data_IF_628093119334
#
_entry.id   IF_628093119334
#
_cell.length_a   1.000
_cell.length_b   1.000
_cell.length_c   1.000
_cell.angle_alpha   90.00
_cell.angle_beta   90.00
_cell.angle_gamma   90.00
#
_symmetry.space_group_name_H-M   'P 1'
#
loop_
_entity.id
_entity.type
_entity.pdbx_description
1 polymer ?
#
# COMPACT_ATOMS: atom_id res chain seq x y z
N UNK A 1 20.47 -0.48 0.03
CA UNK A 1 19.10 -0.45 -0.55
C UNK A 1 18.31 0.40 0.78
N UNK A 2 17.81 1.54 0.25
CA UNK A 2 17.03 2.20 1.27
C UNK A 2 15.34 1.83 0.88
N UNK A 3 14.80 1.40 1.80
CA UNK A 3 13.51 0.93 2.15
C UNK A 3 12.55 2.12 2.69
N UNK A 4 12.01 2.22 1.68
CA UNK A 4 10.72 3.43 1.65
C UNK A 4 9.02 2.92 1.54
N UNK A 5 8.40 3.36 2.72
CA UNK A 5 6.88 3.39 3.06
C UNK A 5 6.51 4.43 2.48
N UNK A 6 5.40 4.40 1.24
CA UNK A 6 4.51 5.01 0.68
C UNK A 6 2.95 5.18 0.99
N UNK A 7 2.39 5.95 2.11
CA UNK A 7 1.78 6.02 2.86
C UNK A 7 0.59 7.32 1.77
N UNK A 8 -0.94 7.49 2.47
CA UNK A 8 -1.39 8.54 2.27
C UNK A 8 -3.01 7.84 1.89
N UNK A 9 -3.91 9.17 1.75
CA UNK A 9 -4.99 9.18 1.81
C UNK A 9 -5.42 8.77 0.48
N UNK A 10 -6.66 7.65 0.29
CA UNK A 10 -7.17 7.90 -0.94
C UNK A 10 -7.51 9.27 -2.24
N UNK A 11 -7.42 9.04 -3.23
CA UNK A 11 -6.99 10.02 -4.36
C UNK A 11 -6.04 10.92 -4.07
N UNK A 12 -5.28 10.62 -3.10
CA UNK A 12 -3.54 11.70 -3.18
C UNK A 12 -2.83 11.17 -4.51
N UNK A 13 -3.47 10.53 -5.40
CA UNK A 13 -2.11 10.39 -6.37
C UNK A 13 -1.15 8.98 -6.28
N UNK A 14 -0.93 8.68 -5.56
CA UNK A 14 0.12 7.87 -5.14
C UNK A 14 0.57 6.85 -6.04
N UNK A 15 -0.10 6.53 -6.48
CA UNK A 15 -0.35 5.25 -8.43
C UNK A 15 1.27 6.17 -9.18
N UNK A 16 0.21 7.66 -9.21
CA UNK A 16 0.85 8.63 -10.72
C UNK A 16 2.31 8.63 -9.91
N UNK A 17 2.78 8.81 -8.93
CA UNK A 17 4.28 9.59 -8.40
C UNK A 17 5.25 8.17 -8.11
N UNK A 18 4.30 6.86 -7.91
CA UNK A 18 5.09 5.52 -7.98
C UNK A 18 5.61 5.53 -9.26
N UNK A 19 4.78 5.13 -9.84
CA UNK A 19 4.83 4.78 -11.52
C UNK A 19 6.42 6.51 -12.10
N UNK A 20 5.98 7.38 -11.73
CA UNK A 20 7.24 8.38 -12.13
C UNK A 20 8.59 7.59 -11.44
N UNK A 21 8.47 7.06 -10.04
CA UNK A 21 9.91 6.47 -9.28
C UNK A 21 10.29 5.44 -10.19
N UNK A 22 9.38 4.20 -10.50
CA UNK A 22 9.63 3.08 -11.58
C UNK A 22 10.41 3.56 -12.82
N UNK A 23 9.85 4.23 -13.28
CA UNK A 23 10.47 4.48 -14.51
C UNK A 23 11.42 5.40 -14.29
N UNK A 24 12.18 5.79 -13.46
CA UNK A 24 13.47 6.96 -13.15
C UNK A 24 14.61 6.14 -12.04
N UNK A 25 14.18 5.35 -11.60
CA UNK A 25 15.09 4.82 -10.23
C UNK A 25 15.34 3.92 -10.47
N UNK A 26 16.49 2.90 -10.14
CA UNK A 26 16.61 1.30 -10.21
C UNK A 26 16.17 1.03 -8.78
N UNK A 27 14.26 0.56 -9.04
CA UNK A 27 14.09 -0.06 -7.54
C UNK A 27 12.54 -1.18 -8.02
N UNK A 28 12.19 -1.47 -6.73
CA UNK A 28 11.16 -2.85 -6.49
C UNK A 28 10.09 -1.52 -5.74
N UNK A 29 9.16 -1.85 -6.44
CA UNK A 29 7.97 -1.28 -6.10
C UNK A 29 7.12 -2.57 -5.48
N UNK A 30 6.53 -2.59 -3.95
CA UNK A 30 5.62 -3.68 -3.63
C UNK A 30 4.50 -3.04 -3.16
N UNK A 31 3.09 -3.29 -3.48
CA UNK A 31 2.08 -3.02 -3.18
C UNK A 31 1.21 -3.77 -2.04
N UNK A 32 0.89 -3.56 -0.97
CA UNK A 32 -0.04 -4.63 0.24
C UNK A 32 -0.93 -4.88 -0.12
N UNK A 33 -1.35 -4.52 -1.35
CA UNK A 33 -2.73 -4.70 -1.78
C UNK A 33 -2.39 -6.07 -2.90
N UNK A 34 -1.03 -6.22 -3.54
CA UNK A 34 -1.09 -7.54 -4.43
C UNK A 34 -0.36 -8.24 -3.86
N UNK A 35 0.51 -7.83 -2.76
CA UNK A 35 0.98 -8.63 -1.50
C UNK A 35 -0.49 -10.11 -0.52
N UNK A 36 -1.31 -8.87 -0.36
CA UNK A 36 -2.62 -9.74 -0.12
C UNK A 36 -3.22 -10.14 -1.03
N UNK A 37 -3.52 -10.53 -2.16
CA UNK A 37 -3.56 -11.15 -3.64
C UNK A 37 -2.80 -12.01 -3.15
N UNK A 38 -1.72 -12.22 -3.68
CA UNK A 38 -0.70 -13.41 -3.75
C UNK A 38 -0.51 -14.45 -2.75
N UNK A 39 -0.74 -13.77 -1.17
CA UNK A 39 -1.13 -14.85 -0.08
C UNK A 39 -2.46 -15.51 -0.19
N UNK A 40 -3.48 -15.21 -0.67
CA UNK A 40 -5.02 -15.32 -0.41
C UNK A 40 -5.11 -16.03 -2.20
N UNK A 41 -4.28 -16.39 -2.89
CA UNK A 41 -4.65 -17.39 -4.24
C UNK A 41 -4.60 -17.92 -3.97
N UNK A 42 -4.97 -19.39 -4.93
CA UNK A 42 -4.82 -20.95 -4.78
C UNK A 42 -3.65 -20.79 -4.42
N UNK A 43 -3.37 -22.04 -3.40
CA UNK A 43 -1.63 -22.25 -3.63
C UNK A 43 -1.09 -20.85 -2.55
N UNK A 44 -1.54 -19.93 -2.30
CA UNK A 44 -1.05 -19.24 -1.34
C UNK A 44 -0.84 -19.19 0.20
N UNK A 45 -0.48 -19.00 0.54
CA UNK A 45 -0.23 -18.98 2.59
C UNK A 45 -1.36 -19.17 3.13
N UNK A 46 -2.79 -18.22 2.75
CA UNK A 46 -3.31 -18.85 3.81
C UNK A 46 -5.27 -18.83 2.82
N UNK A 47 -4.52 -19.83 1.48
CA UNK A 47 -5.93 -19.94 0.92
C UNK A 47 -6.51 -20.96 1.50
N UNK A 48 -5.72 -22.35 2.24
CA UNK A 48 -6.92 -22.97 2.84
C UNK A 48 -7.62 -22.24 4.01
N UNK A 49 -6.98 -21.94 4.85
CA UNK A 49 -7.36 -21.17 6.03
C UNK A 49 -8.14 -20.40 5.43
N UNK A 50 -8.36 -19.75 5.01
CA UNK A 50 -9.52 -19.09 4.73
C UNK A 50 -11.08 -19.50 3.66
N UNK A 51 -10.71 -20.09 3.25
CA UNK A 51 -11.39 -21.44 2.89
C UNK A 51 -12.32 -22.03 3.55
N UNK A 52 -11.71 -22.55 4.69
CA UNK A 52 -11.88 -23.06 5.86
C UNK A 52 -12.73 -22.25 6.85
N UNK A 53 -12.51 -20.87 6.51
CA UNK A 53 -13.28 -19.92 7.56
C UNK A 53 -14.36 -19.97 7.03
N UNK A 54 -14.50 -19.67 5.34
CA UNK A 54 -15.79 -18.35 4.95
C UNK A 54 -16.68 -19.43 3.87
N UNK A 55 -16.21 -20.78 3.67
CA UNK A 55 -16.63 -21.65 2.96
C UNK A 55 -16.54 -21.92 1.21
N UNK A 56 -17.06 -22.98 0.93
CA UNK A 56 -16.86 -23.07 -0.85
C UNK A 56 -17.32 -21.51 -2.03
N UNK A 57 -18.43 -21.17 -0.69
CA UNK A 57 -19.39 -20.16 -1.26
C UNK A 57 -18.41 -19.06 -1.93
N UNK A 58 -17.36 -18.35 -1.99
CA UNK A 58 -16.65 -17.55 -1.77
C UNK A 58 -16.03 -17.61 -3.19
N UNK A 59 -16.12 -19.07 -3.17
CA UNK A 59 -14.91 -19.24 -4.72
C UNK A 59 -15.76 -19.27 -6.04
N UNK A 60 -14.52 -18.86 -7.44
CA UNK A 60 -15.35 -18.56 -8.24
C UNK A 60 -15.26 -19.75 -8.93
N UNK A 61 -15.61 -19.93 -10.64
CA UNK A 61 -15.52 -20.99 -11.36
C UNK A 61 -14.15 -22.15 -11.31
N UNK A 62 -13.03 -20.98 -11.19
CA UNK A 62 -11.54 -21.04 -11.15
C UNK A 62 -11.26 -22.18 -9.95
N UNK A 63 -12.12 -21.73 -9.04
CA UNK A 63 -11.69 -22.25 -6.99
C UNK A 63 -10.51 -21.02 -6.70
N UNK A 64 -10.36 -19.79 -7.37
CA UNK A 64 -9.93 -18.94 -6.54
C UNK A 64 -11.42 -18.20 -5.49
N UNK A 65 -10.69 -16.99 -4.74
CA UNK A 65 -11.29 -16.72 -3.52
C UNK A 65 -11.91 -15.23 -4.89
N UNK A 66 -13.49 -15.18 -4.91
CA UNK A 66 -13.85 -14.09 -5.39
C UNK A 66 -14.01 -13.02 -4.14
N UNK A 67 -12.92 -12.03 -4.52
CA UNK A 67 -12.90 -11.10 -3.44
C UNK A 67 -14.53 -10.22 -3.02
N UNK A 68 -14.70 -10.02 -3.60
CA UNK A 68 -16.08 -9.32 -4.14
C UNK A 68 -17.26 -9.98 -3.05
N UNK A 69 -17.60 -11.32 -3.28
CA UNK A 69 -18.14 -12.35 -2.71
C UNK A 69 -17.75 -12.55 -0.97
N UNK A 70 -16.34 -12.31 -1.03
CA UNK A 70 -15.44 -12.50 0.05
C UNK A 70 -15.92 -10.99 0.91
N UNK A 71 -15.73 -10.23 0.46
CA UNK A 71 -16.22 -8.89 1.22
C UNK A 71 -17.71 -8.25 1.03
N UNK A 72 -18.39 -9.05 0.69
CA UNK A 72 -19.68 -9.15 0.92
C UNK A 72 -20.34 -9.75 2.19
N UNK A 73 -19.59 -11.01 1.88
CA UNK A 73 -19.33 -12.04 3.31
C UNK A 73 -19.38 -11.47 4.29
N UNK A 74 -18.12 -10.57 4.55
CA UNK A 74 -17.62 -10.07 6.09
C UNK A 74 -17.77 -8.72 6.49
N UNK A 75 -19.07 -8.06 5.34
CA UNK A 75 -19.14 -6.44 5.41
C UNK A 75 -20.23 -6.62 6.65
N UNK A 76 -21.36 -7.37 6.92
CA UNK A 76 -22.08 -7.31 7.86
C UNK A 76 -22.07 -8.09 9.21
N UNK A 77 -20.81 -9.09 9.23
CA UNK A 77 -20.08 -9.51 10.50
C UNK A 77 -18.80 -9.33 11.14
N UNK A 78 -18.66 -8.21 11.79
CA UNK A 78 -18.09 -8.04 12.37
C UNK A 78 -16.37 -8.92 13.05
N UNK A 79 -17.48 -10.32 13.79
CA UNK A 79 -16.46 -10.91 14.58
C UNK A 79 -15.71 -11.62 13.08
N UNK A 80 -16.39 -12.21 12.03
CA UNK A 80 -15.63 -12.44 10.89
C UNK A 80 -14.72 -11.93 10.18
N UNK A 81 -15.11 -10.36 10.18
CA UNK A 81 -13.67 -9.71 9.53
C UNK A 81 -12.91 -9.41 10.23
N UNK A 82 -12.96 -9.35 11.62
CA UNK A 82 -11.98 -9.88 12.66
C UNK A 82 -11.01 -11.05 12.61
N UNK A 83 -11.73 -12.24 11.90
CA UNK A 83 -11.09 -13.59 11.85
C UNK A 83 -9.92 -13.69 11.02
N UNK A 84 -10.76 -13.44 9.56
CA UNK A 84 -10.18 -13.14 7.95
C UNK A 84 -9.03 -12.08 8.20
N UNK A 85 -9.31 -10.75 9.35
CA UNK A 85 -8.23 -9.89 9.29
C UNK A 85 -6.89 -10.72 10.07
N UNK A 86 -7.24 -11.30 10.98
CA UNK A 86 -6.09 -12.26 11.63
C UNK A 86 -5.44 -13.19 10.94
N UNK A 87 -5.94 -13.54 10.00
CA UNK A 87 -5.24 -14.40 9.36
C UNK A 87 -4.26 -13.68 7.81
N UNK A 88 -4.85 -12.39 7.22
CA UNK A 88 -4.50 -11.52 6.05
C UNK A 88 -3.62 -10.84 7.00
N UNK A 89 -3.32 -10.17 7.81
CA UNK A 89 -2.24 -9.30 8.34
C UNK A 89 -1.37 -10.06 8.64
N UNK A 90 -0.95 -11.14 9.30
CA UNK A 90 0.44 -11.74 9.39
C UNK A 90 1.03 -12.44 8.47
N UNK A 91 0.31 -12.82 7.25
CA UNK A 91 0.62 -13.46 6.06
C UNK A 91 0.91 -12.32 5.04
N UNK A 92 0.40 -11.12 5.19
CA UNK A 92 0.76 -10.14 4.22
C UNK A 92 2.18 -9.55 4.81
N UNK A 93 2.01 -8.96 6.23
CA UNK A 93 3.30 -8.59 6.50
C UNK A 93 4.81 -9.55 6.45
N UNK A 94 4.60 -11.02 6.76
CA UNK A 94 5.82 -12.37 6.77
C UNK A 94 5.95 -12.43 4.78
N UNK A 95 4.95 -11.78 3.53
CA UNK A 95 5.51 -11.78 2.70
C UNK A 95 5.82 -10.53 1.92
N UNK A 96 5.91 -9.65 2.79
CA UNK A 96 6.27 -8.06 2.38
C UNK A 96 8.42 -8.54 3.42
N UNK A 97 8.47 -9.32 4.26
CA UNK A 97 9.20 -9.61 5.04
C UNK A 97 10.41 -9.93 4.26
N UNK A 98 9.55 -10.97 3.61
CA UNK A 98 10.85 -12.23 2.94
C UNK A 98 10.66 -11.06 1.16
N UNK A 99 9.94 -10.51 1.13
CA UNK A 99 10.57 -9.56 -0.31
C UNK A 99 11.45 -8.71 0.17
N UNK A 100 11.41 -7.83 1.12
CA UNK A 100 12.14 -7.17 1.95
C UNK A 100 14.11 -8.04 1.63
N UNK A 101 13.62 -9.07 2.55
CA UNK A 101 15.23 -9.66 2.79
C UNK A 101 15.46 -10.35 1.34
N UNK A 102 14.91 -10.52 0.61
CA UNK A 102 15.45 -11.14 -0.43
C UNK A 102 16.14 -9.71 -1.35
N UNK A 103 15.47 -8.58 -1.54
CA UNK A 103 16.32 -7.68 -2.24
C UNK A 103 17.27 -7.32 -1.34
N UNK A 104 17.92 -7.16 0.12
CA UNK A 104 18.52 -6.86 0.88
C UNK A 104 19.88 -8.13 0.62
N UNK A 105 19.74 -9.01 0.16
CA UNK A 105 20.53 -9.75 -0.15
C UNK A 105 20.88 -9.71 -1.32
N UNK A 106 20.44 -9.49 -2.35
CA UNK A 106 20.98 -9.29 -3.79
C UNK A 106 21.80 -8.12 -3.38
N UNK A 107 21.40 -6.98 -3.45
CA UNK A 107 22.14 -5.65 -2.58
C UNK A 107 23.53 -6.19 -1.94
N UNK A 108 23.38 -7.02 -0.90
CA UNK A 108 24.58 -7.49 -0.13
C UNK A 108 25.58 -8.22 -1.03
N UNK A 109 25.59 -8.99 -1.72
CA UNK A 109 26.10 -9.79 -2.96
C UNK A 109 26.10 -8.72 -4.34
N UNK A 110 25.94 -7.44 -4.42
CA UNK A 110 25.94 -7.08 -5.65
C UNK A 110 25.45 -7.24 -6.65
N UNK A 111 24.56 -8.23 -6.56
CA UNK A 111 23.72 -8.60 -7.59
C UNK A 111 23.56 -7.50 -8.90
N UNK A 112 23.64 -8.03 -10.11
CA UNK A 112 23.57 -6.83 -11.50
C UNK A 112 21.76 -6.45 -11.44
N UNK A 113 20.39 -7.68 -10.43
CA UNK A 113 20.05 -6.78 -10.36
C UNK A 113 19.34 -6.21 -9.21
N UNK A 114 20.74 -6.28 -8.34
CA UNK A 114 20.28 -5.32 -7.21
C UNK A 114 18.86 -4.08 -7.59
N UNK A 115 18.61 -3.29 -6.74
CA UNK A 115 17.73 -2.16 -6.56
C UNK A 115 18.17 -1.41 -5.29
N UNK A 116 18.60 -0.04 -5.68
CA UNK A 116 18.76 1.16 -4.51
C UNK A 116 17.65 1.45 -3.94
N UNK A 117 16.61 1.88 -4.16
CA UNK A 117 15.34 1.73 -3.50
C UNK A 117 14.59 0.27 -3.20
N UNK A 118 13.94 -0.06 -2.26
CA UNK A 118 12.84 -0.81 -2.04
C UNK A 118 11.96 0.22 -2.34
N UNK A 119 10.73 0.44 -2.56
CA UNK A 119 9.21 1.25 -2.00
C UNK A 119 7.88 0.38 -1.79
N UNK A 120 7.18 -0.06 -0.71
CA UNK A 120 6.61 -0.47 -0.33
C UNK A 120 5.36 0.47 0.46
N UNK A 121 4.15 0.12 -0.73
CA UNK A 121 2.84 1.19 -0.72
C UNK A 121 1.74 0.46 -0.18
N UNK A 122 1.32 0.99 0.59
CA UNK A 122 -0.21 0.62 1.53
C UNK A 122 -0.78 2.03 2.36
N UNK A 123 -2.04 1.71 1.73
CA UNK A 123 -3.15 2.71 2.60
C UNK A 123 -3.05 2.98 4.22
N UNK A 124 -2.50 1.90 4.72
CA UNK A 124 -2.57 1.51 6.52
C UNK A 124 -1.36 0.97 7.07
N UNK A 125 -0.38 1.74 6.13
CA UNK A 125 1.02 1.52 6.88
C UNK A 125 1.33 1.75 8.32
N UNK A 126 1.04 3.27 8.61
CA UNK A 126 0.87 3.72 10.16
C UNK A 126 0.64 2.45 10.75
N UNK A 127 -0.86 2.48 10.43
CA UNK A 127 -1.98 1.84 11.46
C UNK A 127 -1.31 0.07 11.49
N UNK A 128 -0.94 0.03 10.31
CA UNK A 128 0.00 -1.48 10.70
C UNK A 128 1.37 -1.64 11.21
N UNK A 129 1.80 -0.59 11.93
CA UNK A 129 3.20 -0.64 12.15
C UNK A 129 4.34 -0.79 11.60
N UNK A 130 4.37 -0.80 10.13
CA UNK A 130 5.45 -0.80 9.28
C UNK A 130 6.37 -0.21 9.55
N UNK A 131 6.41 1.29 10.13
CA UNK A 131 7.30 2.04 10.11
C UNK A 131 8.53 1.23 10.93
N UNK A 132 8.67 -0.21 11.79
CA UNK A 132 10.26 -0.90 12.00
C UNK A 132 10.63 -1.49 10.81
N UNK A 133 10.03 -1.38 9.65
CA UNK A 133 10.41 -2.22 8.59
C UNK A 133 10.96 -1.20 7.49
N UNK A 134 10.41 -0.10 7.39
CA UNK A 134 10.76 0.80 6.49
C UNK A 134 12.09 1.75 7.34
N UNK A 135 12.95 2.19 6.44
CA UNK A 135 13.95 2.96 6.77
C UNK A 135 13.61 4.73 7.16
N UNK A 136 12.38 5.64 5.75
CA UNK A 136 11.89 6.27 5.75
C UNK A 136 10.22 6.11 5.70
N UNK A 137 8.97 6.96 6.00
CA UNK A 137 8.01 6.50 5.73
C UNK A 137 7.28 8.12 5.11
N UNK A 138 7.18 8.08 3.94
CA UNK A 138 6.10 8.79 2.90
C UNK A 138 4.81 9.14 3.02
N UNK A 139 4.72 10.31 3.48
CA UNK A 139 2.97 10.81 3.02
C UNK A 139 3.24 11.03 1.78
N UNK A 140 2.14 10.87 0.71
CA UNK A 140 1.56 11.76 0.00
C UNK A 140 0.18 12.76 0.33
N UNK A 141 0.72 13.49 0.34
CA UNK A 141 -0.44 15.04 0.21
C UNK A 141 -0.82 15.09 -0.76
N UNK A 142 -2.18 15.39 -0.46
CA UNK A 142 -3.15 16.05 -1.52
C UNK A 142 -4.30 17.18 -1.12
N UNK A 143 -4.36 17.96 -1.16
CA UNK A 143 -5.62 19.12 -0.70
C UNK A 143 -6.64 18.58 -0.49
N UNK A 144 -7.39 18.58 0.40
CA UNK A 144 -9.04 17.49 0.72
C UNK A 144 -9.53 17.85 -0.80
N UNK A 145 -9.89 19.05 -0.90
CA UNK A 145 -10.86 19.74 -2.29
C UNK A 145 -10.66 18.80 -3.60
N UNK A 146 -9.11 19.39 -4.01
CA UNK A 146 -8.71 18.19 -5.01
C UNK A 146 -8.31 16.74 -5.19
N UNK A 147 -8.62 16.15 -3.82
CA UNK A 147 -9.06 14.94 -3.57
C UNK A 147 -10.79 14.83 -4.13
N UNK A 148 -11.31 15.37 -3.03
CA UNK A 148 -12.58 15.11 -3.89
C UNK A 148 -12.83 15.23 -5.28
N UNK A 149 -12.66 16.08 -5.91
CA UNK A 149 -12.61 16.44 -7.62
C UNK A 149 -11.83 15.38 -7.95
N UNK A 150 -10.68 14.71 -7.62
CA UNK A 150 -10.36 13.72 -8.42
C UNK A 150 -10.75 12.52 -8.08
N UNK A 151 -11.46 12.14 -7.32
CA UNK A 151 -12.22 11.25 -6.77
C UNK A 151 -13.40 10.78 -7.79
N UNK A 152 -14.39 12.22 -7.72
CA UNK A 152 -15.46 12.18 -8.67
C UNK A 152 -15.01 12.07 -10.49
N UNK A 153 -14.11 12.79 -10.83
CA UNK A 153 -13.84 12.40 -11.72
C UNK A 153 -13.16 11.25 -12.36
N UNK A 154 -12.59 10.91 -11.43
CA UNK A 154 -11.76 9.34 -11.96
C UNK A 154 -12.46 7.96 -11.48
N UNK A 155 -13.48 8.01 -10.47
CA UNK A 155 -14.20 6.77 -9.73
C UNK A 155 -15.81 7.20 -9.96
N UNK A 156 -15.98 8.21 -10.22
CA UNK A 156 -17.76 8.43 -10.57
C UNK A 156 -18.39 8.51 -9.10
N UNK A 157 -17.14 8.69 -7.84
CA UNK A 157 -17.64 8.17 -6.70
C UNK A 157 -18.65 9.75 -6.09
N UNK A 158 -19.97 9.54 -5.64
CA UNK A 158 -20.66 10.50 -4.92
C UNK A 158 -19.88 10.90 -3.60
N UNK A 159 -20.71 12.36 -3.46
CA UNK A 159 -20.06 13.00 -1.88
C UNK A 159 -20.45 12.34 -0.69
N UNK A 160 -21.32 11.55 -0.52
CA UNK A 160 -21.75 10.78 0.70
C UNK A 160 -20.75 9.54 0.74
N UNK A 161 -20.00 9.26 -0.29
CA UNK A 161 -19.29 7.78 -0.57
C UNK A 161 -17.73 8.47 -0.57
N UNK A 162 -17.38 9.84 -0.58
CA UNK A 162 -16.34 10.19 -0.38
C UNK A 162 -16.02 10.78 1.28
N UNK A 163 -16.95 11.28 1.69
CA UNK A 163 -17.22 11.48 3.12
C UNK A 163 -16.90 10.08 3.70
N UNK A 164 -17.46 9.07 3.83
CA UNK A 164 -17.84 8.14 4.32
C UNK A 164 -16.04 7.03 4.81
N UNK A 165 -15.44 6.96 3.13
CA UNK A 165 -13.88 7.00 2.77
C UNK A 165 -12.83 7.46 3.82
N UNK A 166 -12.94 8.78 3.48
CA UNK A 166 -12.14 9.91 4.45
C UNK A 166 -12.46 9.97 5.92
N UNK A 167 -13.47 9.73 6.32
CA UNK A 167 -14.06 9.54 8.05
C UNK A 167 -13.30 8.21 8.52
N UNK A 168 -12.83 6.88 7.77
CA UNK A 168 -12.06 5.78 7.73
C UNK A 168 -10.78 5.68 8.22
N UNK A 169 -10.58 7.29 7.59
CA UNK A 169 -8.70 6.99 7.37
C UNK A 169 -8.22 8.10 8.25
N UNK A 170 -7.02 7.53 8.85
CA UNK A 170 -6.26 9.13 9.43
C UNK A 170 -6.21 10.36 8.90
N UNK A 171 -6.60 10.94 10.43
CA UNK A 171 -6.38 12.98 9.69
C UNK A 171 -5.10 12.87 9.41
N UNK A 172 -5.15 14.32 8.80
CA UNK A 172 -3.60 14.94 8.28
C UNK A 172 -2.97 14.89 8.66
N UNK A 173 -2.90 15.42 10.28
CA UNK A 173 -2.09 15.37 11.54
C UNK A 173 -1.65 14.52 11.67
N UNK A 174 -2.03 13.07 11.92
CA UNK A 174 -1.86 11.15 12.06
C UNK A 174 -0.88 11.08 10.74
N UNK A 175 -1.03 11.19 9.64
CA UNK A 175 -0.33 11.23 8.67
C UNK A 175 0.86 11.60 8.48
N UNK A 176 0.91 13.32 8.88
CA UNK A 176 2.20 13.85 9.30
C UNK A 176 2.53 13.68 10.31
N UNK A 177 2.70 13.12 11.20
CA UNK A 177 3.51 12.87 12.37
C UNK A 177 3.89 11.31 12.43
N UNK A 178 3.49 10.27 11.28
CA UNK A 178 3.92 9.10 11.32
C UNK A 178 4.71 8.96 10.01
N UNK A 179 5.25 10.25 9.59
CA UNK A 179 6.08 10.61 8.05
C UNK A 179 6.96 11.15 8.32
N UNK A 180 8.50 10.89 7.62
CA UNK A 180 9.53 11.49 8.25
C UNK A 180 9.87 12.41 5.98
N UNK A 181 8.83 12.17 5.97
CA UNK A 181 9.10 13.14 3.87
C UNK A 181 7.49 13.13 4.22
N UNK A 182 7.00 14.81 3.58
CA UNK A 182 5.78 14.63 2.72
C UNK A 182 6.11 15.23 1.42
N UNK A 183 5.25 14.33 0.31
CA UNK A 183 5.31 14.63 -0.61
C UNK A 183 3.97 15.61 -1.12
N UNK A 184 3.45 16.90 -1.32
CA UNK A 184 2.69 17.38 -1.32
C UNK A 184 2.58 17.50 -3.28
N UNK A 185 1.25 16.50 -3.13
CA UNK A 185 0.54 16.47 -4.67
C UNK A 185 -0.40 17.23 -5.33
N UNK A 186 -1.12 18.48 -4.54
CA UNK A 186 -1.86 18.90 -4.71
C UNK A 186 -1.98 19.41 -5.99
N UNK A 187 -0.57 20.13 -6.15
CA UNK A 187 -0.94 21.52 -7.71
C UNK A 187 -0.50 20.26 -8.92
N UNK A 188 0.63 20.38 -9.68
CA UNK A 188 1.14 20.22 -10.72
C UNK A 188 2.04 18.78 -10.56
N UNK A 189 2.17 17.64 -11.37
CA UNK A 189 3.02 16.62 -10.99
C UNK A 189 4.56 17.09 -11.24
N UNK A 190 4.77 18.01 -11.74
CA UNK A 190 6.38 18.10 -11.49
C UNK A 190 6.72 18.46 -10.64
N UNK A 191 5.72 19.69 -9.93
CA UNK A 191 6.46 19.93 -8.29
C UNK A 191 6.61 18.81 -7.45
N UNK A 192 5.63 17.81 -7.51
CA UNK A 192 5.57 16.50 -6.87
C UNK A 192 6.99 15.63 -7.00
N UNK A 193 7.03 15.67 -8.85
CA UNK A 193 8.20 14.98 -8.97
C UNK A 193 9.54 15.47 -8.32
N UNK A 194 9.41 17.48 -8.43
CA UNK A 194 10.87 17.49 -7.73
C UNK A 194 10.54 17.46 -6.36
N UNK A 195 10.17 17.32 -5.66
CA UNK A 195 10.09 16.82 -3.94
C UNK A 195 10.29 15.65 -4.14
N UNK A 196 10.15 14.41 -4.82
CA UNK A 196 10.43 13.21 -4.76
C UNK A 196 12.26 13.20 -5.26
N UNK A 197 12.79 13.76 -6.39
CA UNK A 197 14.13 13.97 -6.41
C UNK A 197 14.81 14.69 -5.03
N UNK A 198 14.15 15.66 -4.68
CA UNK A 198 15.24 16.24 -3.64
C UNK A 198 15.18 15.32 -2.41
N UNK A 199 14.27 14.71 -1.94
CA UNK A 199 13.89 13.90 -0.90
C UNK A 199 15.14 12.54 -1.30
N UNK A 200 15.07 11.84 -2.59
CA UNK A 200 15.93 11.30 -2.24
C UNK A 200 17.55 10.90 -2.39
N UNK A 201 17.83 12.53 -3.29
CA UNK A 201 19.07 12.98 -2.89
C UNK A 201 19.68 13.55 -1.75
N UNK A 202 18.79 13.40 -0.73
CA UNK A 202 18.87 14.15 0.72
C UNK A 202 19.62 12.89 1.50
N UNK A 203 18.73 11.66 1.21
CA UNK A 203 18.94 10.39 1.60
C UNK A 203 20.79 9.92 1.14
N UNK A 204 20.93 9.84 -0.15
CA UNK A 204 22.42 9.75 -0.05
C UNK A 204 23.85 10.28 0.36
N UNK A 205 23.76 11.54 1.21
CA UNK A 205 24.48 12.14 1.90
C UNK A 205 24.40 11.84 3.40
N UNK A 206 23.84 10.80 3.92
CA UNK A 206 24.11 10.19 4.90
C UNK A 206 24.94 9.14 4.96
#
# INVERSE_FOLDING_TARGET
MKIIGVTGGVGSGKTELLHYIEKNYRCRILLADEASHKVMQKGGRIYEPLVALLGSSVLDSSGEINRKEMAARIFSHEELLGRVNALIHPAVREFILEAVAEEREKAAVGADDAVDYFFLEAALLIECGYRSVVDEMWYIYCDLAVRRERLKKSRGYSDEKIDSILSSQLTEAQFRSGSDVVIDNSGNLEDAYRQIREALASGERK
#
